data_IF_021103366372
#
_entry.id   IF_021103366372
#
_cell.length_a   1.000
_cell.length_b   1.000
_cell.length_c   1.000
_cell.angle_alpha   90.00
_cell.angle_beta   90.00
_cell.angle_gamma   90.00
#
_symmetry.space_group_name_H-M   'P 1'
#
loop_
_entity.id
_entity.type
_entity.pdbx_description
1 polymer ?
2 water ?
#
# COMPACT_ATOMS: atom_id res chain seq x y z
N UNK A 12 -31.22 15.40 5.71
CA UNK A 12 -30.10 15.19 4.74
C UNK A 12 -29.03 16.30 4.82
N UNK A 13 -27.77 15.91 4.58
CA UNK A 13 -26.62 16.81 4.71
C UNK A 13 -25.64 16.63 3.56
N UNK A 14 -24.80 17.63 3.35
CA UNK A 14 -23.77 17.60 2.33
C UNK A 14 -22.50 17.13 2.98
N UNK A 15 -21.76 16.28 2.28
CA UNK A 15 -20.43 15.90 2.73
C UNK A 15 -19.47 16.08 1.58
N UNK A 16 -18.32 16.71 1.85
CA UNK A 16 -17.29 16.94 0.84
C UNK A 16 -16.01 16.35 1.35
N UNK A 17 -15.40 15.44 0.59
CA UNK A 17 -14.12 14.85 0.96
C UNK A 17 -13.09 15.54 0.11
N UNK A 18 -12.08 16.15 0.73
CA UNK A 18 -11.06 16.89 -0.01
C UNK A 18 -9.76 16.13 0.06
N UNK A 19 -9.31 15.62 -1.09
CA UNK A 19 -8.11 14.80 -1.16
C UNK A 19 -6.89 15.64 -1.60
N UNK A 20 -6.02 15.98 -0.65
CA UNK A 20 -4.85 16.83 -0.90
C UNK A 20 -3.57 16.09 -0.52
N UNK A 21 -2.58 16.15 -1.39
CA UNK A 21 -1.25 15.69 -1.03
C UNK A 21 -0.51 16.88 -0.45
N UNK A 22 -0.27 16.83 0.85
CA UNK A 22 0.33 17.93 1.59
C UNK A 22 1.64 17.47 2.22
N UNK A 23 2.50 18.41 2.54
CA UNK A 23 3.76 18.12 3.27
C UNK A 23 3.48 17.97 4.76
N UNK A 24 4.33 17.20 5.46
CA UNK A 24 4.13 17.01 6.90
C UNK A 24 3.99 18.38 7.58
N UNK A 25 4.74 19.38 7.08
CA UNK A 25 4.68 20.74 7.67
C UNK A 25 3.40 21.54 7.36
N UNK A 26 2.71 21.16 6.29
CA UNK A 26 1.41 21.73 5.92
C UNK A 26 0.31 21.20 6.83
N UNK A 27 0.58 20.13 7.56
CA UNK A 27 -0.49 19.52 8.34
C UNK A 27 -0.07 19.02 9.71
N UNK A 28 0.39 19.94 10.58
CA UNK A 28 0.72 19.54 11.96
C UNK A 28 -0.55 19.14 12.69
N UNK A 29 -0.45 18.18 13.61
CA UNK A 29 -1.63 17.75 14.39
C UNK A 29 -2.85 17.56 13.47
N UNK A 30 -2.75 16.65 12.48
CA UNK A 30 -3.87 16.53 11.53
C UNK A 30 -5.19 16.19 12.23
N UNK A 31 -6.24 16.91 11.82
CA UNK A 31 -7.59 16.71 12.33
C UNK A 31 -8.51 16.73 11.11
N UNK A 32 -9.48 15.82 11.11
CA UNK A 32 -10.28 15.54 9.92
C UNK A 32 -10.93 16.79 9.30
N UNK A 33 -11.41 17.70 10.14
CA UNK A 33 -12.10 18.87 9.57
C UNK A 33 -11.23 20.12 9.38
N UNK A 34 -9.95 20.04 9.77
CA UNK A 34 -9.02 21.17 9.60
C UNK A 34 -8.21 21.03 8.31
N UNK A 35 -8.39 21.98 7.38
CA UNK A 35 -7.62 22.01 6.12
C UNK A 35 -6.13 22.08 6.39
N UNK A 36 -5.32 21.34 5.60
CA UNK A 36 -3.90 21.60 5.67
C UNK A 36 -3.62 23.01 5.13
N UNK A 37 -2.44 23.53 5.50
CA UNK A 37 -2.03 24.90 5.18
C UNK A 37 -1.77 25.07 3.69
N UNK A 38 -1.33 23.98 3.06
CA UNK A 38 -1.10 23.91 1.63
C UNK A 38 -1.45 22.48 1.26
N UNK A 39 -1.65 22.23 -0.02
CA UNK A 39 -1.95 20.85 -0.46
C UNK A 39 -2.37 20.81 -1.90
N UNK A 40 -1.96 19.74 -2.59
CA UNK A 40 -2.26 19.62 -4.02
C UNK A 40 -3.46 18.70 -4.21
N UNK A 41 -4.50 19.19 -4.90
CA UNK A 41 -5.67 18.36 -5.11
C UNK A 41 -5.35 17.26 -6.07
N UNK A 42 -5.96 16.09 -5.81
CA UNK A 42 -5.82 14.94 -6.68
C UNK A 42 -7.19 14.60 -7.24
N UNK A 43 -7.26 14.51 -8.57
CA UNK A 43 -8.50 14.10 -9.23
C UNK A 43 -8.52 12.56 -9.44
N UNK A 44 -9.72 11.99 -9.48
CA UNK A 44 -9.90 10.58 -9.87
C UNK A 44 -9.82 9.56 -8.75
N UNK A 45 -9.74 10.02 -7.50
CA UNK A 45 -9.70 9.11 -6.34
C UNK A 45 -11.12 8.72 -5.98
N UNK A 46 -11.34 7.41 -5.89
CA UNK A 46 -12.65 6.87 -5.56
C UNK A 46 -12.84 6.76 -4.05
N UNK A 47 -13.80 7.51 -3.53
CA UNK A 47 -14.22 7.42 -2.12
C UNK A 47 -15.55 6.67 -2.00
N UNK A 48 -15.63 5.80 -1.01
CA UNK A 48 -16.89 5.16 -0.67
C UNK A 48 -17.26 5.48 0.77
N UNK A 49 -18.55 5.71 0.98
CA UNK A 49 -19.08 6.00 2.30
C UNK A 49 -20.13 4.95 2.65
N UNK A 50 -19.93 4.27 3.79
CA UNK A 50 -20.80 3.18 4.25
C UNK A 50 -21.64 3.69 5.42
N UNK A 51 -22.95 3.75 5.22
CA UNK A 51 -23.87 4.20 6.26
C UNK A 51 -24.01 3.09 7.31
N UNK A 52 -23.62 3.39 8.56
CA UNK A 52 -23.69 2.38 9.63
C UNK A 52 -25.13 2.02 9.98
N UNK A 53 -25.34 0.73 10.28
CA UNK A 53 -26.63 0.27 10.80
C UNK A 53 -26.66 0.26 12.32
N UNK A 54 -25.48 0.18 12.93
CA UNK A 54 -25.33 0.00 14.38
C UNK A 54 -24.14 0.78 14.88
N UNK A 55 -24.25 1.34 16.09
CA UNK A 55 -23.10 1.99 16.74
C UNK A 55 -22.75 1.37 18.10
N UNK A 56 -23.02 0.07 18.25
CA UNK A 56 -22.85 -0.61 19.54
C UNK A 56 -21.40 -0.75 19.97
N UNK A 57 -20.51 -0.90 18.99
CA UNK A 57 -19.11 -1.18 19.26
C UNK A 57 -18.39 0.07 19.76
N UNK A 58 -17.88 -0.03 20.99
CA UNK A 58 -17.07 1.04 21.59
C UNK A 58 -15.73 1.29 20.91
N UNK A 59 -15.31 0.37 20.04
CA UNK A 59 -14.14 0.55 19.20
C UNK A 59 -14.60 0.56 17.75
N UNK A 60 -15.41 1.56 17.42
CA UNK A 60 -16.15 1.55 16.15
C UNK A 60 -15.25 1.69 14.92
N UNK A 61 -14.29 2.60 14.99
CA UNK A 61 -13.39 2.79 13.85
C UNK A 61 -12.55 1.52 13.63
N UNK A 62 -12.03 0.96 14.72
CA UNK A 62 -11.25 -0.29 14.61
C UNK A 62 -12.11 -1.42 14.05
N UNK A 63 -13.37 -1.48 14.47
CA UNK A 63 -14.27 -2.50 13.96
C UNK A 63 -14.41 -2.41 12.44
N UNK A 64 -14.68 -1.20 11.96
CA UNK A 64 -14.86 -0.98 10.54
C UNK A 64 -13.57 -1.16 9.75
N UNK A 65 -12.43 -0.77 10.33
CA UNK A 65 -11.13 -0.97 9.70
C UNK A 65 -10.74 -2.44 9.54
N UNK A 66 -11.36 -3.30 10.36
CA UNK A 66 -11.08 -4.76 10.37
C UNK A 66 -11.83 -5.52 9.27
N UNK A 67 -12.86 -4.89 8.71
CA UNK A 67 -13.72 -5.51 7.69
C UNK A 67 -13.10 -5.50 6.30
N UNK A 68 -13.29 -6.59 5.57
CA UNK A 68 -12.91 -6.60 4.16
C UNK A 68 -13.88 -5.72 3.36
N UNK A 69 -13.50 -5.41 2.13
CA UNK A 69 -14.30 -4.52 1.30
C UNK A 69 -15.73 -5.02 1.10
N UNK A 70 -15.89 -6.31 0.86
CA UNK A 70 -17.25 -6.85 0.69
C UNK A 70 -18.01 -6.90 2.00
N UNK A 71 -17.31 -7.06 3.11
CA UNK A 71 -17.95 -7.05 4.44
C UNK A 71 -18.57 -5.69 4.80
N UNK A 72 -17.94 -4.63 4.30
CA UNK A 72 -18.41 -3.26 4.51
C UNK A 72 -19.85 -3.17 4.02
N UNK A 73 -20.08 -3.67 2.81
CA UNK A 73 -21.40 -3.67 2.18
C UNK A 73 -22.42 -4.42 3.05
N UNK A 74 -22.01 -5.61 3.52
CA UNK A 74 -22.84 -6.48 4.35
C UNK A 74 -23.33 -5.79 5.62
N UNK A 75 -22.44 -5.04 6.27
CA UNK A 75 -22.80 -4.38 7.53
C UNK A 75 -23.44 -2.98 7.39
N UNK A 76 -23.37 -2.39 6.20
CA UNK A 76 -23.90 -1.04 5.95
C UNK A 76 -25.40 -1.04 5.59
N UNK A 77 -26.05 0.12 5.76
CA UNK A 77 -27.48 0.34 5.41
C UNK A 77 -27.68 0.85 3.98
N UNK A 78 -26.89 1.85 3.59
CA UNK A 78 -26.81 2.43 2.24
C UNK A 78 -25.29 2.62 2.00
N UNK A 79 -24.88 2.61 0.73
CA UNK A 79 -23.49 2.84 0.34
C UNK A 79 -23.49 3.96 -0.73
N UNK A 80 -22.53 4.88 -0.62
CA UNK A 80 -22.45 6.01 -1.55
C UNK A 80 -21.04 6.06 -2.09
N UNK A 81 -20.88 6.46 -3.34
CA UNK A 81 -19.53 6.65 -3.93
C UNK A 81 -19.41 8.01 -4.60
N UNK A 82 -18.19 8.54 -4.59
CA UNK A 82 -17.89 9.74 -5.37
C UNK A 82 -16.42 9.73 -5.72
N UNK A 83 -16.15 10.28 -6.88
CA UNK A 83 -14.77 10.41 -7.36
C UNK A 83 -14.31 11.86 -7.22
N UNK A 84 -13.12 12.06 -6.66
CA UNK A 84 -12.60 13.44 -6.55
C UNK A 84 -12.51 14.15 -7.90
N UNK A 85 -12.90 15.42 -7.90
CA UNK A 85 -12.92 16.24 -9.10
C UNK A 85 -11.65 17.08 -9.26
N UNK A 86 -11.71 18.08 -10.13
CA UNK A 86 -10.55 18.94 -10.42
C UNK A 86 -10.04 19.76 -9.21
N UNK A 87 -10.89 19.94 -8.19
CA UNK A 87 -10.46 20.57 -6.94
C UNK A 87 -10.15 19.54 -5.84
N UNK A 88 -10.03 18.27 -6.22
CA UNK A 88 -9.72 17.21 -5.27
C UNK A 88 -10.91 16.83 -4.38
N UNK A 89 -12.10 17.29 -4.78
CA UNK A 89 -13.33 17.10 -3.98
C UNK A 89 -14.19 15.95 -4.48
N UNK A 90 -14.47 15.01 -3.57
CA UNK A 90 -15.45 13.94 -3.81
C UNK A 90 -16.70 14.34 -3.04
N UNK A 91 -17.76 14.67 -3.79
CA UNK A 91 -18.95 15.29 -3.21
C UNK A 91 -20.06 14.28 -2.97
N UNK A 92 -20.68 14.38 -1.80
CA UNK A 92 -21.75 13.47 -1.38
C UNK A 92 -22.95 14.32 -1.03
N UNK A 93 -23.98 14.22 -1.87
CA UNK A 93 -25.15 15.08 -1.77
C UNK A 93 -26.36 14.43 -1.13
N UNK A 94 -26.98 15.19 -0.24
CA UNK A 94 -28.20 14.76 0.46
C UNK A 94 -28.10 13.40 1.16
N UNK A 95 -26.99 13.19 1.86
CA UNK A 95 -26.84 12.00 2.67
C UNK A 95 -27.77 12.10 3.88
N UNK A 96 -28.48 11.01 4.21
CA UNK A 96 -29.30 10.96 5.42
C UNK A 96 -28.44 11.15 6.64
N UNK A 97 -29.03 11.80 7.63
CA UNK A 97 -28.41 11.97 8.91
C UNK A 97 -27.98 10.60 9.42
N UNK A 98 -26.73 10.48 9.89
CA UNK A 98 -26.20 9.16 10.25
C UNK A 98 -24.72 9.15 10.53
N UNK A 99 -24.18 7.96 10.78
CA UNK A 99 -22.74 7.77 10.98
C UNK A 99 -22.23 7.03 9.75
N UNK A 100 -21.16 7.52 9.15
CA UNK A 100 -20.61 6.93 7.94
C UNK A 100 -19.14 6.59 8.11
N UNK A 101 -18.77 5.44 7.59
CA UNK A 101 -17.39 5.03 7.48
C UNK A 101 -16.96 5.29 6.04
N UNK A 102 -15.90 6.07 5.89
CA UNK A 102 -15.39 6.44 4.58
C UNK A 102 -13.97 5.92 4.35
N UNK A 103 -13.69 5.52 3.12
CA UNK A 103 -12.34 5.05 2.75
C UNK A 103 -12.11 5.33 1.29
N UNK A 104 -10.85 5.39 0.87
CA UNK A 104 -10.54 5.41 -0.54
C UNK A 104 -10.32 3.98 -1.02
N UNK A 105 -10.79 3.72 -2.23
CA UNK A 105 -10.67 2.39 -2.86
C UNK A 105 -9.78 2.46 -4.11
N UNK A 106 -8.94 1.44 -4.27
CA UNK A 106 -8.11 1.34 -5.47
C UNK A 106 -7.87 -0.13 -5.77
N UNK A 107 -8.02 -0.50 -7.04
CA UNK A 107 -7.86 -1.88 -7.48
C UNK A 107 -8.71 -2.81 -6.64
N UNK A 108 -9.97 -2.44 -6.45
CA UNK A 108 -10.96 -3.28 -5.75
C UNK A 108 -10.75 -3.52 -4.27
N UNK A 109 -9.87 -2.75 -3.64
CA UNK A 109 -9.54 -2.90 -2.22
C UNK A 109 -9.31 -1.55 -1.61
N UNK A 110 -9.27 -1.50 -0.28
CA UNK A 110 -8.93 -0.27 0.42
C UNK A 110 -7.57 0.22 -0.02
N UNK A 111 -7.48 1.51 -0.31
CA UNK A 111 -6.20 2.15 -0.55
C UNK A 111 -5.58 2.42 0.84
N UNK A 112 -4.53 1.67 1.20
CA UNK A 112 -3.97 1.80 2.55
C UNK A 112 -3.29 3.17 2.80
N UNK A 113 -3.06 3.92 1.73
CA UNK A 113 -2.37 5.22 1.85
C UNK A 113 -3.32 6.38 2.23
N UNK A 114 -4.61 6.06 2.34
CA UNK A 114 -5.60 6.98 2.85
C UNK A 114 -6.17 6.37 4.14
N UNK A 115 -6.07 7.11 5.24
CA UNK A 115 -6.62 6.65 6.49
C UNK A 115 -8.14 6.72 6.41
N UNK A 116 -8.79 5.58 6.66
CA UNK A 116 -10.24 5.54 6.70
C UNK A 116 -10.74 6.31 7.94
N UNK A 117 -12.00 6.73 7.90
CA UNK A 117 -12.50 7.64 8.94
C UNK A 117 -13.99 7.39 9.21
N UNK A 118 -14.44 7.84 10.37
CA UNK A 118 -15.87 7.90 10.63
C UNK A 118 -16.33 9.34 10.51
N UNK A 119 -17.51 9.56 9.92
CA UNK A 119 -18.11 10.91 9.90
C UNK A 119 -19.42 10.85 10.72
N UNK A 120 -19.53 11.71 11.74
CA UNK A 120 -20.75 11.88 12.50
C UNK A 120 -21.57 12.95 11.74
N UNK A 121 -22.34 12.48 10.74
CA UNK A 121 -23.03 13.38 9.81
C UNK A 121 -24.37 13.89 10.35
N UNK A 122 -24.25 14.87 11.25
CA UNK A 122 -25.37 15.54 11.88
C UNK A 122 -25.60 16.96 11.33
N UNK A 123 -24.75 17.38 10.40
CA UNK A 123 -24.71 18.71 9.78
C UNK A 123 -23.84 18.56 8.53
N UNK A 124 -23.83 19.58 7.65
CA UNK A 124 -22.90 19.55 6.50
C UNK A 124 -21.45 19.45 7.00
N UNK A 125 -20.64 18.67 6.29
CA UNK A 125 -19.26 18.41 6.73
C UNK A 125 -18.29 18.54 5.57
N UNK A 126 -17.10 19.09 5.89
CA UNK A 126 -15.97 19.08 4.96
C UNK A 126 -14.82 18.34 5.66
N UNK A 127 -14.30 17.30 5.02
CA UNK A 127 -13.31 16.46 5.68
C UNK A 127 -12.10 16.27 4.79
N UNK A 128 -10.93 16.20 5.43
CA UNK A 128 -9.64 16.08 4.75
C UNK A 128 -9.01 14.77 5.22
N UNK A 129 -9.17 13.68 4.45
CA UNK A 129 -8.58 12.42 4.96
C UNK A 129 -7.07 12.56 5.09
N UNK A 130 -6.48 11.78 5.98
CA UNK A 130 -5.02 11.77 6.18
C UNK A 130 -4.41 10.92 5.07
N UNK A 131 -3.55 11.53 4.28
CA UNK A 131 -3.10 10.91 3.05
C UNK A 131 -1.59 10.85 3.06
N UNK A 132 -1.06 9.66 2.81
CA UNK A 132 0.40 9.53 2.69
C UNK A 132 0.76 9.30 1.23
N UNK A 133 1.88 9.88 0.81
CA UNK A 133 2.24 9.88 -0.61
C UNK A 133 3.75 9.94 -0.85
N UNK A 134 4.53 10.42 0.14
CA UNK A 134 5.99 10.61 -0.04
C UNK A 134 6.69 9.27 -0.27
N UNK A 135 7.61 9.24 -1.23
CA UNK A 135 8.22 7.95 -1.63
C UNK A 135 9.66 7.79 -1.14
N UNK A 136 10.11 6.54 -1.08
CA UNK A 136 11.54 6.25 -0.96
C UNK A 136 11.84 5.03 -1.80
N UNK A 137 13.02 4.47 -1.63
CA UNK A 137 13.52 3.49 -2.57
C UNK A 137 14.00 2.23 -1.87
N UNK A 138 13.93 1.12 -2.60
CA UNK A 138 14.47 -0.16 -2.15
C UNK A 138 15.71 -0.45 -2.97
N UNK A 139 16.77 -0.89 -2.32
CA UNK A 139 17.91 -1.46 -3.05
C UNK A 139 18.23 -2.86 -2.50
N UNK A 140 17.84 -3.86 -3.27
CA UNK A 140 18.06 -5.25 -2.92
C UNK A 140 19.34 -5.73 -3.57
N UNK A 141 20.21 -6.32 -2.75
CA UNK A 141 21.34 -7.07 -3.24
C UNK A 141 21.08 -8.55 -2.97
N UNK A 142 21.15 -9.36 -4.01
CA UNK A 142 20.98 -10.78 -3.90
C UNK A 142 22.35 -11.44 -4.05
N UNK A 143 22.70 -12.29 -3.08
CA UNK A 143 23.98 -13.01 -3.17
C UNK A 143 23.78 -14.54 -3.20
N UNK A 144 24.77 -15.22 -3.78
CA UNK A 144 24.87 -16.67 -3.70
C UNK A 144 25.99 -17.00 -2.74
N UNK A 145 25.76 -18.03 -1.91
CA UNK A 145 26.69 -18.39 -0.83
C UNK A 145 27.29 -19.79 -1.08
N UNK A 146 28.62 -19.86 -1.12
CA UNK A 146 29.38 -21.10 -1.27
C UNK A 146 30.44 -21.13 -0.16
N UNK A 147 30.20 -21.96 0.87
CA UNK A 147 30.98 -21.89 2.10
C UNK A 147 30.99 -20.47 2.67
N UNK A 148 32.18 -19.93 2.88
CA UNK A 148 32.34 -18.59 3.49
C UNK A 148 32.42 -17.47 2.44
N UNK A 149 32.11 -17.79 1.18
CA UNK A 149 32.18 -16.78 0.13
C UNK A 149 30.81 -16.43 -0.48
N UNK A 150 30.56 -15.14 -0.60
CA UNK A 150 29.30 -14.64 -1.15
C UNK A 150 29.58 -13.81 -2.40
N UNK A 151 28.78 -14.02 -3.44
CA UNK A 151 28.93 -13.23 -4.67
C UNK A 151 27.54 -12.84 -5.20
N UNK A 152 27.44 -11.68 -5.87
CA UNK A 152 26.17 -11.27 -6.47
C UNK A 152 25.59 -12.33 -7.41
N UNK A 153 24.27 -12.47 -7.37
CA UNK A 153 23.60 -13.44 -8.20
C UNK A 153 22.66 -12.73 -9.15
N UNK A 154 22.88 -12.97 -10.44
CA UNK A 154 22.06 -12.38 -11.49
C UNK A 154 20.87 -13.25 -11.89
N UNK A 155 19.82 -12.63 -12.40
CA UNK A 155 18.70 -13.38 -12.93
C UNK A 155 17.75 -14.01 -11.95
N UNK A 156 17.85 -13.65 -10.66
CA UNK A 156 16.94 -14.14 -9.62
C UNK A 156 15.66 -13.31 -9.65
N UNK A 157 14.52 -13.98 -9.57
CA UNK A 157 13.20 -13.37 -9.80
C UNK A 157 12.46 -13.15 -8.48
N UNK A 158 12.00 -11.91 -8.28
CA UNK A 158 11.20 -11.53 -7.14
C UNK A 158 9.91 -10.84 -7.58
N UNK A 159 8.92 -10.86 -6.68
CA UNK A 159 7.75 -9.96 -6.76
C UNK A 159 7.74 -9.14 -5.48
N UNK A 160 7.07 -7.97 -5.52
CA UNK A 160 6.94 -7.10 -4.36
C UNK A 160 5.47 -6.88 -4.05
N UNK A 161 5.12 -6.93 -2.77
CA UNK A 161 3.74 -6.74 -2.31
C UNK A 161 3.72 -5.69 -1.23
N UNK A 162 2.59 -4.99 -1.07
CA UNK A 162 2.34 -4.29 0.18
C UNK A 162 2.22 -5.38 1.27
N UNK A 163 2.59 -5.07 2.50
CA UNK A 163 2.38 -5.98 3.63
C UNK A 163 0.92 -6.48 3.65
N UNK A 164 0.75 -7.80 3.78
CA UNK A 164 -0.59 -8.44 3.75
C UNK A 164 -1.36 -8.26 2.43
N UNK A 165 -0.69 -7.77 1.40
CA UNK A 165 -1.33 -7.53 0.11
C UNK A 165 -1.48 -8.80 -0.73
N UNK A 166 -2.51 -8.81 -1.57
CA UNK A 166 -2.82 -9.94 -2.44
C UNK A 166 -2.24 -9.76 -3.84
N UNK A 167 -2.04 -8.51 -4.24
CA UNK A 167 -1.62 -8.22 -5.60
C UNK A 167 -0.28 -7.51 -5.71
N UNK A 168 0.63 -8.08 -6.53
CA UNK A 168 2.00 -7.60 -6.70
C UNK A 168 2.06 -6.15 -7.21
N UNK A 169 3.04 -5.40 -6.70
CA UNK A 169 3.37 -4.05 -7.15
C UNK A 169 4.15 -4.14 -8.45
N UNK A 170 3.77 -3.35 -9.45
CA UNK A 170 4.44 -3.41 -10.76
C UNK A 170 5.44 -2.27 -10.94
N UNK A 171 6.46 -2.49 -11.77
CA UNK A 171 7.60 -1.58 -11.88
C UNK A 171 7.94 -1.35 -13.35
N UNK A 172 8.30 -0.11 -13.69
CA UNK A 172 8.69 0.31 -15.04
C UNK A 172 9.68 1.48 -14.89
N UNK A 173 10.73 1.53 -15.72
CA UNK A 173 11.75 2.59 -15.58
C UNK A 173 12.41 2.60 -14.18
N UNK A 174 12.51 1.42 -13.57
CA UNK A 174 13.05 1.27 -12.19
C UNK A 174 12.20 1.92 -11.10
N UNK A 175 10.94 2.17 -11.43
CA UNK A 175 10.04 2.91 -10.57
C UNK A 175 8.71 2.17 -10.46
N UNK A 176 8.09 2.23 -9.29
CA UNK A 176 6.73 1.75 -9.14
C UNK A 176 5.84 2.48 -10.16
N UNK A 177 5.14 1.69 -10.97
CA UNK A 177 4.36 2.23 -12.09
C UNK A 177 2.97 1.62 -12.16
N UNK A 178 2.01 2.41 -12.63
CA UNK A 178 0.66 1.92 -12.85
C UNK A 178 0.35 1.78 -14.33
N UNK A 179 1.38 1.89 -15.16
CA UNK A 179 1.20 1.68 -16.60
C UNK A 179 0.87 0.24 -16.94
N UNK A 180 0.14 0.04 -18.03
CA UNK A 180 -0.33 -1.30 -18.38
C UNK A 180 0.86 -2.24 -18.72
N UNK A 181 1.98 -1.68 -19.14
CA UNK A 181 3.17 -2.49 -19.42
C UNK A 181 4.12 -2.64 -18.22
N UNK A 182 3.78 -2.03 -17.09
CA UNK A 182 4.61 -2.22 -15.89
C UNK A 182 4.46 -3.69 -15.45
N UNK A 183 5.59 -4.28 -15.08
CA UNK A 183 5.69 -5.72 -14.84
C UNK A 183 5.75 -6.06 -13.35
N UNK A 184 5.19 -7.22 -12.98
CA UNK A 184 5.32 -7.74 -11.61
C UNK A 184 6.67 -8.47 -11.40
N UNK A 185 7.19 -9.04 -12.49
CA UNK A 185 8.44 -9.79 -12.37
C UNK A 185 9.62 -8.84 -12.27
N UNK A 186 10.39 -9.05 -11.20
CA UNK A 186 11.56 -8.23 -10.93
C UNK A 186 12.75 -9.16 -10.95
N UNK A 187 13.81 -8.76 -11.64
CA UNK A 187 14.94 -9.67 -11.84
C UNK A 187 16.24 -8.97 -11.45
N UNK A 188 17.07 -9.65 -10.67
CA UNK A 188 18.34 -9.08 -10.24
C UNK A 188 19.22 -8.93 -11.48
N UNK A 189 19.92 -7.80 -11.55
CA UNK A 189 20.75 -7.49 -12.70
C UNK A 189 22.10 -8.22 -12.58
N UNK A 190 23.02 -7.95 -13.50
CA UNK A 190 24.34 -8.62 -13.50
C UNK A 190 25.15 -8.37 -12.22
N UNK A 191 24.82 -7.30 -11.50
CA UNK A 191 25.46 -6.95 -10.24
C UNK A 191 24.71 -7.47 -8.99
N UNK A 192 23.65 -8.24 -9.21
CA UNK A 192 22.85 -8.82 -8.13
C UNK A 192 21.77 -7.91 -7.56
N UNK A 193 21.54 -6.76 -8.21
CA UNK A 193 20.63 -5.74 -7.66
C UNK A 193 19.25 -5.66 -8.32
N UNK A 194 18.25 -5.37 -7.49
CA UNK A 194 16.95 -4.86 -7.91
C UNK A 194 16.84 -3.53 -7.18
N UNK A 195 16.69 -2.43 -7.93
CA UNK A 195 16.45 -1.12 -7.33
C UNK A 195 15.09 -0.59 -7.78
N UNK A 196 14.29 -0.15 -6.82
CA UNK A 196 12.93 0.34 -7.14
C UNK A 196 12.75 1.65 -6.39
N UNK A 197 12.51 2.75 -7.09
CA UNK A 197 12.22 4.00 -6.39
C UNK A 197 10.72 4.31 -6.57
N UNK A 198 10.26 5.38 -5.94
CA UNK A 198 8.87 5.80 -6.11
C UNK A 198 7.90 4.90 -5.34
N UNK A 199 8.38 4.27 -4.26
CA UNK A 199 7.50 3.48 -3.38
C UNK A 199 7.03 4.37 -2.23
N UNK A 200 5.72 4.46 -2.05
CA UNK A 200 5.23 5.25 -0.94
C UNK A 200 5.71 4.60 0.34
N UNK A 201 6.15 5.42 1.30
CA UNK A 201 6.70 4.90 2.55
C UNK A 201 5.70 3.98 3.29
N UNK A 202 6.25 2.92 3.90
CA UNK A 202 5.41 1.89 4.53
C UNK A 202 6.01 0.51 4.40
N UNK A 203 5.21 -0.51 4.72
CA UNK A 203 5.74 -1.88 4.81
C UNK A 203 5.41 -2.72 3.60
N UNK A 204 6.43 -3.43 3.10
CA UNK A 204 6.30 -4.24 1.91
C UNK A 204 6.90 -5.62 2.15
N UNK A 205 6.66 -6.51 1.20
CA UNK A 205 7.18 -7.88 1.28
C UNK A 205 7.75 -8.27 -0.06
N UNK A 206 9.01 -8.70 -0.05
CA UNK A 206 9.64 -9.27 -1.23
C UNK A 206 9.43 -10.79 -1.24
N UNK A 207 8.88 -11.28 -2.34
CA UNK A 207 8.69 -12.69 -2.51
C UNK A 207 9.66 -13.24 -3.54
N UNK A 208 10.53 -14.17 -3.13
CA UNK A 208 11.45 -14.73 -4.09
C UNK A 208 10.72 -15.84 -4.85
N UNK A 209 10.76 -15.76 -6.18
CA UNK A 209 9.95 -16.61 -7.06
C UNK A 209 10.77 -17.75 -7.62
N UNK A 210 11.97 -17.40 -8.09
CA UNK A 210 12.85 -18.34 -8.73
C UNK A 210 14.30 -17.91 -8.59
N UNK A 211 15.15 -18.85 -8.20
CA UNK A 211 16.56 -18.54 -8.11
C UNK A 211 17.38 -19.30 -9.15
N UNK A 212 18.68 -19.03 -9.19
CA UNK A 212 19.57 -19.67 -10.16
C UNK A 212 19.73 -21.16 -9.90
N UNK A 213 20.11 -21.87 -10.96
CA UNK A 213 20.38 -23.28 -10.84
C UNK A 213 21.62 -23.47 -9.94
N UNK A 214 21.47 -24.38 -9.00
CA UNK A 214 22.51 -24.69 -8.05
C UNK A 214 22.20 -24.15 -6.66
N UNK A 215 21.16 -23.31 -6.57
CA UNK A 215 20.79 -22.62 -5.33
C UNK A 215 19.38 -22.91 -4.86
N UNK A 216 19.15 -22.71 -3.56
CA UNK A 216 17.86 -22.90 -2.94
C UNK A 216 17.30 -21.54 -2.55
N UNK A 217 15.99 -21.39 -2.67
CA UNK A 217 15.31 -20.28 -2.02
C UNK A 217 15.29 -20.55 -0.50
N UNK A 218 15.98 -19.69 0.25
CA UNK A 218 16.10 -19.84 1.71
C UNK A 218 15.01 -19.10 2.46
N UNK A 219 14.89 -17.81 2.20
CA UNK A 219 13.78 -17.03 2.76
C UNK A 219 12.84 -16.64 1.64
N UNK A 220 11.70 -17.35 1.57
CA UNK A 220 10.68 -17.08 0.55
C UNK A 220 10.21 -15.63 0.56
N UNK A 221 9.86 -15.15 1.75
CA UNK A 221 9.33 -13.79 1.91
C UNK A 221 10.17 -13.01 2.88
N UNK A 222 10.52 -11.78 2.48
CA UNK A 222 11.39 -10.89 3.26
C UNK A 222 10.68 -9.55 3.47
N UNK A 223 10.51 -9.17 4.74
CA UNK A 223 9.88 -7.89 5.08
C UNK A 223 10.81 -6.73 4.77
N UNK A 224 10.28 -5.68 4.17
CA UNK A 224 11.06 -4.46 3.98
C UNK A 224 10.21 -3.24 4.34
N UNK A 225 10.83 -2.28 5.01
CA UNK A 225 10.15 -1.02 5.29
C UNK A 225 10.80 0.12 4.47
N UNK A 226 9.99 0.71 3.59
CA UNK A 226 10.42 1.87 2.80
C UNK A 226 10.29 3.11 3.70
N UNK A 227 11.36 3.90 3.78
CA UNK A 227 11.34 5.18 4.46
C UNK A 227 11.38 6.29 3.45
N UNK A 228 10.60 7.34 3.66
CA UNK A 228 10.54 8.42 2.70
C UNK A 228 11.90 9.12 2.55
N UNK A 229 12.25 9.44 1.31
CA UNK A 229 13.48 10.21 0.98
C UNK A 229 14.76 9.47 1.33
N UNK A 230 14.63 8.16 1.55
CA UNK A 230 15.76 7.31 1.90
C UNK A 230 15.74 6.04 1.05
N UNK A 231 16.90 5.38 0.96
CA UNK A 231 16.98 4.07 0.33
C UNK A 231 17.17 3.06 1.43
N UNK A 232 16.38 1.99 1.40
CA UNK A 232 16.59 0.88 2.32
C UNK A 232 17.40 -0.19 1.59
N UNK A 233 18.55 -0.55 2.15
CA UNK A 233 19.43 -1.55 1.54
C UNK A 233 19.13 -2.89 2.19
N UNK A 234 18.86 -3.91 1.38
CA UNK A 234 18.64 -5.25 1.95
C UNK A 234 19.46 -6.27 1.19
N UNK A 235 20.09 -7.20 1.93
CA UNK A 235 20.79 -8.30 1.28
C UNK A 235 20.05 -9.59 1.60
N UNK A 236 19.78 -10.35 0.54
CA UNK A 236 19.16 -11.67 0.69
C UNK A 236 20.15 -12.71 0.20
N UNK A 237 20.33 -13.77 0.97
CA UNK A 237 21.26 -14.85 0.60
C UNK A 237 20.55 -16.01 -0.07
N UNK A 238 21.25 -16.64 -1.00
CA UNK A 238 20.81 -17.86 -1.63
C UNK A 238 21.92 -18.90 -1.41
N UNK A 239 21.59 -19.94 -0.65
CA UNK A 239 22.56 -21.00 -0.32
C UNK A 239 22.59 -22.06 -1.42
N UNK A 240 23.78 -22.59 -1.67
CA UNK A 240 23.94 -23.69 -2.63
C UNK A 240 23.22 -24.94 -2.13
N UNK A 241 22.67 -25.70 -3.08
CA UNK A 241 21.98 -26.96 -2.81
C UNK A 241 22.95 -27.95 -2.16
N UNK A 242 22.55 -28.58 -1.02
CA UNK A 242 23.41 -29.58 -0.37
C UNK A 242 23.42 -30.89 -1.17
N UNK A 243 24.56 -31.58 -1.13
CA UNK A 243 24.77 -32.76 -1.97
C UNK A 243 25.28 -33.99 -1.18
N UNK A 244 24.55 -34.37 -0.12
CA UNK A 244 25.00 -35.53 0.67
C UNK A 244 24.92 -36.82 -0.13
N UNK A 245 25.73 -37.81 0.25
CA UNK A 245 25.67 -39.13 -0.35
C UNK A 245 24.53 -39.88 0.33
N UNK A 246 23.92 -40.82 -0.40
CA UNK A 246 22.86 -41.66 0.15
C UNK A 246 23.41 -42.53 1.29
N UNK A 247 22.85 -42.37 2.50
CA UNK A 247 23.41 -43.10 3.64
C UNK A 247 23.14 -44.59 3.54
N UNK A 248 24.01 -45.39 4.14
CA UNK A 248 23.80 -46.82 4.19
C UNK A 248 22.89 -47.11 5.38
N UNK A 249 22.14 -48.21 5.30
CA UNK A 249 21.42 -48.67 6.47
C UNK A 249 22.42 -48.93 7.60
#
# INVERSE_FOLDING_TARGET
MRGSHHHHHHGSHQLTIVHLEARDIDRPNPQLEIAPKEGTPIEGVLYQLYQLKSTEDGDLLAHWNSLTITELKKQAQQVFEATTNQQGKATFNQLPDGIYYGLAVKAGEKNRNVSAFLVDLSEDKVIYPKIIWSTGELDLLKVGVDGDTKKPLAGVVFELYEKNGRTPIRVKNGVHSQDIDAAKHLETDSSGHIRISGLIHGDYVLKEIETQSGYQIGQAETAVTIEKSKTVTVTIENKKVPTPKVPSR
#
